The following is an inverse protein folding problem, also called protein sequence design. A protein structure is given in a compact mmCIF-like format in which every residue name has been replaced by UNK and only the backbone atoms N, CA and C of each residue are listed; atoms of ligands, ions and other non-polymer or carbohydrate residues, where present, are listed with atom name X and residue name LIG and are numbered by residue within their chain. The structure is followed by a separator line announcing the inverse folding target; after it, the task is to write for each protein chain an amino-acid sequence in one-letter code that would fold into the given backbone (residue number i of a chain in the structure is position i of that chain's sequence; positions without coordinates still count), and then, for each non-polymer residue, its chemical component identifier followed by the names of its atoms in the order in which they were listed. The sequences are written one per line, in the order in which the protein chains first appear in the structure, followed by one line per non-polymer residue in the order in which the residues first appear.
data_IF_989025094049
#
_entry.id   IF_989025094049
#
_cell.length_a   1.000
_cell.length_b   1.000
_cell.length_c   1.000
_cell.angle_alpha   90.00
_cell.angle_beta   90.00
_cell.angle_gamma   90.00
#
_symmetry.space_group_name_H-M   'P 1'
#
loop_
_entity.id
_entity.type
_entity.pdbx_description
1 polymer ?
#
# COMPACT_ATOMS: atom_id res chain seq x y z
N UNK A 1 31.35 -24.80 -3.25
CA UNK A 1 30.41 -24.29 -2.13
C UNK A 1 29.78 -23.21 -3.07
N UNK A 2 28.10 -24.15 -3.24
CA UNK A 2 27.22 -22.83 -3.88
C UNK A 2 27.27 -21.25 -3.16
N UNK A 3 26.89 -20.57 -4.11
CA UNK A 3 26.41 -19.18 -3.20
C UNK A 3 25.08 -18.86 -3.35
N UNK A 4 24.57 -18.84 -2.33
CA UNK A 4 22.98 -18.42 -2.61
C UNK A 4 23.04 -16.79 -2.22
N UNK A 5 22.07 -16.16 -3.84
CA UNK A 5 22.13 -14.93 -3.71
C UNK A 5 20.99 -14.13 -4.16
N UNK A 6 20.79 -13.50 -3.14
CA UNK A 6 18.72 -13.25 -3.56
C UNK A 6 19.06 -11.66 -3.48
N UNK A 7 17.93 -11.14 -4.19
CA UNK A 7 17.93 -9.74 -4.57
C UNK A 7 16.03 -9.68 -4.57
N UNK A 8 16.01 -8.29 -5.07
CA UNK A 8 14.76 -7.81 -5.69
C UNK A 8 14.35 -6.74 -4.63
N UNK A 9 13.25 -6.32 -4.82
CA UNK A 9 12.37 -4.81 -4.42
C UNK A 9 12.10 -5.52 -2.91
N UNK A 10 11.43 -6.64 -2.96
CA UNK A 10 11.09 -6.90 -1.64
C UNK A 10 11.92 -7.31 -0.52
N UNK A 11 13.53 -6.96 -0.89
CA UNK A 11 14.63 -7.44 -0.35
C UNK A 11 14.91 -6.54 0.31
N UNK A 12 14.65 -6.51 1.95
CA UNK A 12 14.39 -4.92 2.83
C UNK A 12 15.25 -5.57 3.99
N UNK A 13 14.49 -6.09 5.01
CA UNK A 13 15.28 -6.95 5.91
C UNK A 13 15.41 -8.51 5.89
N UNK A 14 16.69 -8.64 6.06
CA UNK A 14 17.65 -9.79 5.61
C UNK A 14 17.35 -10.64 7.08
N UNK A 15 17.65 -9.70 7.91
CA UNK A 15 17.99 -10.45 9.53
C UNK A 15 17.78 -11.82 9.53
N UNK A 16 16.66 -12.66 9.25
CA UNK A 16 15.63 -13.44 9.65
C UNK A 16 16.69 -14.51 8.58
N UNK A 17 17.05 -14.49 7.35
CA UNK A 17 17.25 -14.85 6.04
C UNK A 17 18.81 -15.21 5.76
N UNK A 18 19.59 -14.56 6.83
CA UNK A 18 21.02 -14.80 6.95
C UNK A 18 21.75 -16.06 7.09
N UNK A 19 20.74 -16.83 7.81
CA UNK A 19 21.20 -18.28 7.74
C UNK A 19 21.76 -19.18 6.22
N UNK A 20 20.45 -18.71 5.53
CA UNK A 20 20.45 -19.34 4.45
C UNK A 20 20.65 -18.92 3.39
N UNK A 21 21.30 -17.70 3.34
CA UNK A 21 21.70 -16.66 1.97
C UNK A 21 23.58 -16.34 1.91
N UNK A 22 24.06 -16.34 1.28
CA UNK A 22 25.76 -16.09 1.31
C UNK A 22 25.73 -14.12 0.52
N UNK A 23 24.86 -13.76 0.43
CA UNK A 23 24.66 -12.49 -0.73
C UNK A 23 23.54 -11.87 -0.93
N UNK A 24 22.90 -10.32 -0.28
CA UNK A 24 22.13 -9.89 -0.65
C UNK A 24 22.02 -8.78 -1.01
N UNK A 25 20.96 -8.12 -2.64
CA UNK A 25 21.20 -7.27 -3.07
C UNK A 25 19.92 -6.49 -2.78
N UNK A 26 19.75 -5.16 -2.27
CA UNK A 26 19.09 -4.26 -1.48
C UNK A 26 18.82 -3.33 -3.12
N UNK A 27 17.31 -3.36 -3.41
CA UNK A 27 16.71 -2.52 -4.38
C UNK A 27 17.00 -3.60 -5.89
N UNK A 28 17.34 -3.07 -7.12
CA UNK A 28 17.66 -3.08 -8.16
C UNK A 28 18.76 -4.01 -8.29
N UNK A 29 18.97 -5.29 -8.90
CA UNK A 29 20.56 -5.85 -9.14
C UNK A 29 20.97 -5.78 -10.95
N UNK A 30 20.33 -4.84 -11.43
CA UNK A 30 20.26 -4.55 -12.87
C UNK A 30 22.10 -4.51 -13.36
N UNK A 31 22.43 -5.19 -14.47
CA UNK A 31 23.69 -4.98 -14.73
C UNK A 31 24.81 -5.18 -13.73
N UNK A 32 24.42 -5.64 -12.50
CA UNK A 32 25.46 -5.60 -11.15
C UNK A 32 26.17 -7.30 -11.25
N UNK A 33 25.11 -8.30 -11.71
CA UNK A 33 25.18 -9.89 -11.14
C UNK A 33 26.43 -10.63 -10.86
N UNK A 34 27.26 -9.98 -12.60
CA UNK A 34 28.51 -10.95 -12.96
C UNK A 34 29.30 -10.16 -11.79
N UNK A 35 29.37 -9.05 -12.15
CA UNK A 35 30.66 -8.46 -11.00
C UNK A 35 30.24 -8.83 -9.58
N UNK A 36 29.26 -8.82 -9.03
CA UNK A 36 28.72 -9.14 -7.93
C UNK A 36 29.36 -10.61 -7.50
N UNK A 37 28.91 -12.08 -8.86
CA UNK A 37 29.84 -13.16 -8.74
C UNK A 37 31.23 -12.62 -8.50
N UNK A 38 31.34 -12.11 -9.28
CA UNK A 38 33.07 -11.91 -9.51
C UNK A 38 34.05 -11.62 -8.45
N UNK A 39 32.85 -11.16 -6.94
CA UNK A 39 33.42 -10.48 -5.84
C UNK A 39 33.20 -9.02 -5.49
N UNK A 40 33.13 -8.46 -6.62
CA UNK A 40 32.70 -6.45 -6.50
C UNK A 40 32.03 -6.61 -5.59
N UNK A 41 32.55 -5.16 -4.94
CA UNK A 41 31.69 -4.26 -3.83
C UNK A 41 30.81 -3.60 -4.29
N UNK A 42 29.38 -3.13 -3.65
CA UNK A 42 28.67 -2.21 -4.37
C UNK A 42 28.29 -1.89 -2.98
N UNK A 43 27.32 -0.77 -2.62
CA UNK A 43 26.61 0.08 -1.22
C UNK A 43 25.47 -0.63 -1.39
N UNK A 44 25.16 -0.88 -2.23
CA UNK A 44 23.56 -2.07 -2.25
C UNK A 44 24.01 -3.89 -1.86
N UNK A 45 24.94 -4.02 -1.68
CA UNK A 45 25.06 -5.31 -1.32
C UNK A 45 25.68 -5.55 -0.16
N UNK A 46 24.88 -6.92 0.24
CA UNK A 46 25.57 -7.65 1.50
C UNK A 46 25.88 -8.78 1.55
N UNK A 47 27.05 -9.11 1.91
CA UNK A 47 27.77 -10.01 2.31
C UNK A 47 28.16 -10.88 3.13
N UNK A 48 27.62 -12.02 3.67
CA UNK A 48 27.56 -12.97 5.06
C UNK A 48 29.08 -12.86 5.67
N UNK A 49 30.00 -12.77 4.27
CA UNK A 49 31.54 -13.35 5.41
C UNK A 49 32.57 -11.73 5.31
N UNK A 50 31.63 -10.75 5.17
CA UNK A 50 32.18 -9.39 5.33
C UNK A 50 31.53 -9.06 6.91
N UNK A 51 29.74 -9.11 6.82
CA UNK A 51 29.25 -8.66 7.37
C UNK A 51 27.97 -9.62 8.49
N UNK A 52 28.35 -11.01 8.59
CA UNK A 52 27.63 -11.48 9.48
C UNK A 52 26.33 -11.25 10.27
N UNK A 53 26.70 -9.68 10.95
CA UNK A 53 25.76 -9.53 12.03
C UNK A 53 25.00 -8.17 11.02
N UNK A 54 25.11 -7.95 9.97
CA UNK A 54 23.93 -7.12 9.35
C UNK A 54 24.05 -5.80 10.08
N UNK A 55 25.50 -5.77 10.25
CA UNK A 55 25.76 -4.10 10.96
C UNK A 55 25.54 -2.81 9.89
N UNK A 56 26.40 -3.46 8.77
CA UNK A 56 26.40 -2.57 7.83
C UNK A 56 25.36 -1.36 7.37
N UNK A 57 25.50 -0.24 6.96
CA UNK A 57 24.18 0.68 5.81
C UNK A 57 24.10 0.49 4.42
N UNK A 58 23.41 0.21 3.70
CA UNK A 58 23.20 -0.51 2.94
C UNK A 58 21.95 0.15 1.62
N UNK A 59 22.50 0.80 0.82
CA UNK A 59 21.45 1.51 0.14
C UNK A 59 20.65 1.05 -1.02
N UNK A 60 19.42 1.42 -1.03
CA UNK A 60 18.65 0.60 -2.01
C UNK A 60 18.31 1.14 -3.25
N UNK A 61 19.68 0.37 -4.58
CA UNK A 61 19.29 0.67 -5.87
C UNK A 61 17.96 1.20 -6.29
N UNK A 62 18.16 2.14 -6.74
CA UNK A 62 16.97 2.52 -8.18
C UNK A 62 17.01 1.49 -9.37
N UNK A 63 16.50 1.17 -10.19
CA UNK A 63 16.33 0.96 -11.61
C UNK A 63 17.47 1.50 -12.47
N UNK A 64 18.15 1.02 -13.63
CA UNK A 64 18.90 1.78 -14.43
C UNK A 64 19.14 1.50 -16.04
N UNK A 65 18.55 0.45 -16.21
CA UNK A 65 19.06 -0.47 -17.51
C UNK A 65 17.62 -1.10 -18.16
N UNK A 66 16.69 -1.99 -17.05
CA UNK A 66 15.99 -2.46 -17.44
C UNK A 66 14.59 -1.93 -17.85
N UNK A 67 14.41 -0.73 -16.97
CA UNK A 67 13.15 -0.10 -17.05
C UNK A 67 13.66 1.59 -17.09
N UNK A 68 12.75 2.27 -18.00
CA UNK A 68 13.11 3.65 -17.96
C UNK A 68 12.71 4.30 -16.61
N UNK A 69 13.03 4.09 -15.56
CA UNK A 69 12.67 4.85 -14.35
C UNK A 69 11.66 3.58 -13.78
N UNK A 70 11.22 3.41 -12.20
CA UNK A 70 10.23 3.24 -11.94
C UNK A 70 8.89 3.20 -11.94
N UNK A 71 7.51 2.62 -12.60
CA UNK A 71 6.33 3.36 -12.78
C UNK A 71 5.98 2.99 -11.78
N UNK A 72 6.04 2.12 -11.20
CA UNK A 72 5.25 1.86 -9.57
C UNK A 72 5.76 2.33 -8.44
N UNK A 73 5.93 3.54 -8.42
CA UNK A 73 6.46 4.24 -7.23
C UNK A 73 5.85 4.75 -5.98
N UNK A 74 4.72 4.01 -6.00
CA UNK A 74 3.78 4.57 -5.12
C UNK A 74 3.20 5.87 -4.93
N UNK A 75 1.82 6.16 -4.49
CA UNK A 75 0.86 7.30 -4.43
C UNK A 75 2.25 8.74 -4.36
N UNK A 76 2.06 9.93 -5.09
CA UNK A 76 2.64 10.90 -5.20
C UNK A 76 2.88 11.41 -3.58
N UNK A 77 1.98 11.59 -2.89
CA UNK A 77 1.44 12.25 -1.78
C UNK A 77 2.03 11.88 -0.55
N UNK A 78 2.86 11.11 -0.85
CA UNK A 78 4.07 10.40 0.50
C UNK A 78 3.70 10.13 1.76
N UNK A 79 2.36 9.17 1.40
CA UNK A 79 1.79 8.69 3.07
C UNK A 79 2.70 8.14 3.90
N UNK A 80 2.70 8.69 4.99
CA UNK A 80 3.54 8.32 6.28
C UNK A 80 3.65 6.79 6.57
N UNK A 81 2.84 5.66 5.87
CA UNK A 81 3.00 4.65 5.91
C UNK A 81 3.46 3.52 4.88
N UNK A 82 3.76 4.28 3.79
CA UNK A 82 3.48 4.09 2.40
C UNK A 82 4.81 4.06 2.29
N UNK A 83 5.52 2.53 2.08
CA UNK A 83 7.03 2.20 1.70
C UNK A 83 7.78 2.69 0.58
N UNK A 84 6.62 2.25 -0.26
CA UNK A 84 7.08 2.27 -2.15
C UNK A 84 7.09 3.97 -2.51
N UNK A 85 6.13 4.73 -1.86
CA UNK A 85 7.00 6.37 -2.16
C UNK A 85 8.43 7.12 -0.94
N UNK A 86 8.77 5.88 -0.33
CA UNK A 86 9.92 6.64 0.68
C UNK A 86 11.11 5.91 0.67
N UNK A 87 11.17 4.61 -0.51
CA UNK A 87 12.31 3.84 -0.87
C UNK A 87 12.83 4.00 -2.47
N UNK A 88 11.73 4.50 -3.14
CA UNK A 88 11.80 4.51 -4.70
C UNK A 88 11.55 6.00 -5.33
N UNK A 89 12.28 6.36 -6.17
CA UNK A 89 12.78 7.71 -6.60
C UNK A 89 11.99 8.08 -7.83
N UNK A 90 11.14 8.74 -8.52
CA UNK A 90 10.88 8.75 -9.98
C UNK A 90 12.66 9.58 -11.03
N UNK A 91 12.35 8.50 -11.18
CA UNK A 91 13.84 8.61 -12.29
C UNK A 91 14.12 9.90 -13.49
N UNK A 92 12.54 10.48 -13.67
CA UNK A 92 12.32 11.49 -14.63
C UNK A 92 11.22 12.50 -14.44
N UNK A 93 11.01 13.43 -14.19
CA UNK A 93 10.11 14.35 -14.47
C UNK A 93 9.18 14.40 -15.98
N UNK A 94 10.13 13.95 -16.70
CA UNK A 94 8.87 13.86 -18.26
C UNK A 94 8.19 12.32 -18.12
N UNK A 95 8.36 11.55 -17.17
CA UNK A 95 7.84 10.02 -17.43
C UNK A 95 6.43 10.62 -16.56
N UNK A 96 5.35 10.61 -16.88
CA UNK A 96 4.25 10.43 -16.54
C UNK A 96 3.86 9.08 -15.44
N UNK A 97 3.37 9.63 -14.00
CA UNK A 97 2.73 8.63 -12.89
C UNK A 97 2.12 7.69 -13.83
N UNK A 98 2.53 6.67 -14.25
CA UNK A 98 2.07 5.44 -14.13
C UNK A 98 1.83 4.31 -12.99
N UNK A 99 0.04 3.86 -12.44
CA UNK A 99 0.07 3.62 -11.77
C UNK A 99 0.25 1.78 -11.82
N UNK A 100 1.00 1.17 -12.81
CA UNK A 100 1.22 -0.01 -12.98
C UNK A 100 0.24 -0.44 -13.80
N UNK A 101 1.40 -1.74 -14.83
CA UNK A 101 0.58 -2.28 -15.93
C UNK A 101 -0.38 -3.63 -15.70
N UNK A 102 -0.26 -3.68 -13.96
CA UNK A 102 -1.25 -4.91 -13.51
C UNK A 102 -2.92 -4.71 -13.13
N UNK A 103 -2.80 -3.40 -12.02
CA UNK A 103 -3.50 -2.89 -11.44
C UNK A 103 -3.74 -1.55 -11.41
N UNK A 104 -4.28 -0.69 -12.06
CA UNK A 104 -3.72 1.38 -11.91
C UNK A 104 -4.96 1.72 -10.83
N UNK A 105 -3.62 1.45 -9.82
CA UNK A 105 -4.07 2.23 -8.47
C UNK A 105 -3.92 3.51 -8.79
N UNK A 106 -4.17 4.22 -9.10
CA UNK A 106 -4.39 6.17 -9.05
C UNK A 106 -4.50 6.44 -7.40
N UNK A 107 -4.38 7.44 -7.17
CA UNK A 107 -4.84 8.54 -6.31
C UNK A 107 -6.04 8.72 -6.51
N UNK A 108 -6.86 8.91 -5.66
CA UNK A 108 -8.65 9.19 -5.45
C UNK A 108 -8.67 10.91 -6.65
N UNK A 109 -7.96 11.71 -6.41
CA UNK A 109 -7.61 12.98 -7.32
C UNK A 109 -7.69 12.45 -8.26
N UNK A 110 -6.34 11.87 -8.93
CA UNK A 110 -5.91 11.32 -10.12
C UNK A 110 -6.45 10.32 -10.71
N UNK A 111 -8.23 9.79 -9.73
CA UNK A 111 -9.22 8.71 -10.86
C UNK A 111 -9.81 9.64 -11.98
N UNK A 112 -9.41 9.15 -13.25
CA UNK A 112 -9.76 9.87 -14.86
C UNK A 112 -10.61 8.20 -14.66
N UNK A 113 -12.78 8.63 -14.46
CA UNK A 113 -13.30 7.90 -15.32
C UNK A 113 -13.78 8.59 -16.37
N UNK A 114 -13.96 7.70 -17.34
CA UNK A 114 -14.36 8.21 -19.15
C UNK A 114 -15.56 7.27 -19.76
N UNK A 115 -15.81 5.81 -18.45
CA UNK A 115 -16.83 4.88 -19.28
C UNK A 115 -17.33 3.95 -18.39
N UNK A 116 -18.59 3.05 -18.74
CA UNK A 116 -18.21 2.44 -17.50
C UNK A 116 -17.44 1.29 -17.58
N UNK A 117 -17.64 0.71 -16.46
CA UNK A 117 -16.43 -0.51 -15.92
C UNK A 117 -16.06 -0.81 -14.58
N UNK A 118 -14.83 -1.29 -14.50
CA UNK A 118 -14.06 -1.39 -13.18
C UNK A 118 -13.10 -0.78 -12.90
N UNK A 119 -12.60 0.38 -11.90
CA UNK A 119 -11.88 0.95 -11.62
C UNK A 119 -11.10 0.96 -9.97
N UNK A 120 -10.28 1.10 -9.83
CA UNK A 120 -9.28 1.06 -8.36
C UNK A 120 -8.58 2.41 -8.13
N UNK A 121 -9.05 2.50 -6.46
CA UNK A 121 -8.21 3.78 -6.07
C UNK A 121 -8.28 3.39 -4.27
N UNK A 122 -7.58 4.34 -3.96
CA UNK A 122 -7.43 4.67 -2.56
C UNK A 122 -7.71 5.36 -1.84
N UNK A 123 -8.33 5.32 -0.45
CA UNK A 123 -8.91 5.84 0.56
C UNK A 123 -8.29 6.12 1.39
N UNK A 124 -7.51 4.84 1.93
CA UNK A 124 -6.66 4.90 3.19
C UNK A 124 -7.00 5.66 4.23
N UNK A 125 -8.53 5.22 4.59
CA UNK A 125 -8.78 5.43 5.80
C UNK A 125 -10.10 5.70 5.88
N UNK A 126 -11.00 5.66 6.72
CA UNK A 126 -12.45 6.02 6.70
C UNK A 126 -12.72 8.10 6.88
N UNK A 127 -12.30 8.18 7.74
CA UNK A 127 -12.89 9.48 8.50
C UNK A 127 -11.90 10.77 7.53
N UNK A 128 -12.05 11.49 7.54
CA UNK A 128 -10.63 12.65 7.05
C UNK A 128 -10.02 12.98 8.23
N UNK A 129 -10.15 13.55 9.76
CA UNK A 129 -9.08 12.89 10.26
C UNK A 129 -7.62 11.81 10.25
N UNK A 130 -8.12 10.74 10.04
CA UNK A 130 -7.92 9.29 9.83
C UNK A 130 -6.64 9.70 8.63
N UNK A 131 -7.04 9.86 7.77
CA UNK A 131 -6.29 10.65 6.37
C UNK A 131 -5.62 11.22 6.56
N UNK A 132 -5.69 12.77 7.00
CA UNK A 132 -4.95 14.14 7.25
C UNK A 132 -3.62 13.05 8.14
N UNK A 133 -3.87 12.98 9.43
CA UNK A 133 -3.09 12.01 10.39
C UNK A 133 -1.82 11.25 9.22
N UNK A 134 -1.98 10.38 7.79
CA UNK A 134 -1.54 9.73 7.58
C UNK A 134 -0.99 10.71 5.91
N UNK A 135 -1.11 12.13 6.09
CA UNK A 135 -0.87 12.53 5.35
C UNK A 135 -1.40 12.55 3.53
N UNK A 136 -2.44 11.48 4.15
CA UNK A 136 -3.39 11.19 2.53
C UNK A 136 -4.66 12.86 2.08
N UNK A 137 -4.26 13.28 0.86
CA UNK A 137 -4.88 13.98 0.59
C UNK A 137 -6.23 13.90 -0.12
N UNK A 138 -7.13 13.46 0.74
CA UNK A 138 -8.65 12.93 0.11
C UNK A 138 -9.52 12.74 1.41
N UNK A 139 -10.17 14.26 1.15
CA UNK A 139 -11.16 14.61 1.96
C UNK A 139 -12.36 14.20 1.64
N UNK A 140 -13.68 14.28 2.54
CA UNK A 140 -15.11 13.69 2.26
C UNK A 140 -15.67 15.02 1.28
N UNK A 141 -15.12 16.31 1.37
CA UNK A 141 -15.46 17.10 0.34
C UNK A 141 -14.93 16.79 -1.23
N UNK A 142 -13.77 16.10 -1.07
CA UNK A 142 -13.11 15.79 -2.57
C UNK A 142 -13.69 14.65 -2.84
N UNK A 143 -14.29 13.36 -1.83
CA UNK A 143 -14.98 12.41 -2.07
C UNK A 143 -16.35 12.99 -2.97
N UNK A 144 -17.05 13.62 -2.42
CA UNK A 144 -18.53 14.04 -2.64
C UNK A 144 -18.03 14.31 -3.64
N UNK A 145 -17.10 15.61 -4.17
CA UNK A 145 -17.07 16.01 -5.63
C UNK A 145 -16.64 15.35 -6.47
N UNK A 146 -15.87 14.19 -6.01
CA UNK A 146 -15.54 13.64 -7.27
C UNK A 146 -16.69 12.52 -7.62
N UNK A 147 -17.69 11.97 -7.01
CA UNK A 147 -18.65 11.19 -6.98
C UNK A 147 -19.76 11.98 -7.98
N UNK A 148 -19.87 13.24 -8.07
CA UNK A 148 -20.49 14.16 -8.61
C UNK A 148 -20.24 14.39 -9.97
N UNK A 149 -18.91 14.72 -10.19
CA UNK A 149 -17.83 15.12 -11.15
C UNK A 149 -18.47 13.44 -12.08
N UNK A 150 -17.95 12.26 -11.58
CA UNK A 150 -18.15 11.38 -12.22
C UNK A 150 -20.04 11.33 -12.81
N UNK A 151 -21.09 11.38 -11.76
CA UNK A 151 -22.45 11.42 -12.19
C UNK A 151 -22.55 12.31 -13.27
N UNK A 152 -22.18 13.27 -13.36
CA UNK A 152 -22.21 14.53 -15.10
C UNK A 152 -21.78 14.07 -16.03
N UNK A 153 -20.93 13.54 -16.22
CA UNK A 153 -20.52 11.78 -17.37
C UNK A 153 -21.92 11.03 -18.08
N UNK A 154 -22.72 11.49 -17.39
CA UNK A 154 -24.12 10.75 -17.72
C UNK A 154 -23.77 8.71 -18.41
N UNK A 155 -23.12 8.81 -17.61
CA UNK A 155 -22.82 7.26 -18.06
C UNK A 155 -23.99 6.68 -17.61
N UNK A 156 -24.92 5.62 -18.56
CA UNK A 156 -25.70 5.04 -18.54
C UNK A 156 -25.92 3.47 -17.88
N UNK A 157 -24.30 3.29 -18.14
CA UNK A 157 -23.90 1.30 -17.36
C UNK A 157 -23.30 1.98 -16.08
N UNK A 158 -23.14 0.50 -15.09
CA UNK A 158 -22.56 1.06 -13.80
C UNK A 158 -21.30 0.99 -14.23
N UNK A 159 -20.81 2.28 -12.84
CA UNK A 159 -19.51 2.24 -12.78
C UNK A 159 -18.97 1.58 -11.65
N UNK A 160 -17.63 0.96 -11.41
CA UNK A 160 -17.54 0.06 -10.15
C UNK A 160 -16.02 0.05 -9.61
N UNK A 161 -16.37 1.18 -8.15
CA UNK A 161 -14.69 1.61 -7.87
C UNK A 161 -14.59 0.25 -6.60
N UNK A 162 -13.59 -0.01 -6.50
CA UNK A 162 -12.56 -0.27 -6.07
C UNK A 162 -11.79 0.02 -5.05
N UNK A 163 -11.94 0.29 -3.54
CA UNK A 163 -11.22 1.83 -3.01
C UNK A 163 -10.62 0.94 -1.53
N UNK A 164 -9.26 1.05 -1.81
CA UNK A 164 -8.80 0.68 -0.71
C UNK A 164 -8.63 1.29 0.54
N UNK A 165 -8.60 0.61 1.73
CA UNK A 165 -8.64 1.43 2.67
C UNK A 165 -7.91 0.65 3.71
N UNK A 166 -7.25 1.25 4.80
CA UNK A 166 -6.57 0.89 6.06
C UNK A 166 -7.31 1.14 6.98
N UNK A 167 -7.56 0.34 8.05
CA UNK A 167 -8.08 0.05 9.19
C UNK A 167 -6.79 -0.51 10.32
N UNK A 168 -7.39 0.03 11.86
CA UNK A 168 -6.77 -0.09 12.71
C UNK A 168 -5.33 0.54 12.65
N UNK A 169 -5.15 1.90 12.06
CA UNK A 169 -4.09 2.59 12.75
C UNK A 169 -3.99 2.65 14.09
N UNK A 170 -2.49 3.16 14.43
CA UNK A 170 -2.44 3.39 16.38
C UNK A 170 -3.91 3.85 17.01
N UNK A 171 -4.46 4.94 16.37
CA UNK A 171 -5.29 5.64 17.12
C UNK A 171 -6.60 4.92 17.13
N UNK A 172 -6.63 3.96 16.22
CA UNK A 172 -8.18 3.54 15.93
C UNK A 172 -8.51 2.21 16.67
N UNK A 173 -10.21 2.49 17.05
CA UNK A 173 -10.33 1.07 17.64
C UNK A 173 -11.47 0.73 16.46
N UNK A 174 -12.14 -0.60 17.06
CA UNK A 174 -13.02 -0.84 16.05
C UNK A 174 -15.07 0.29 16.46
N UNK A 175 -14.67 0.40 17.18
CA UNK A 175 -15.88 1.45 18.19
C UNK A 175 -15.70 2.82 16.68
N UNK A 176 -14.53 3.47 17.25
CA UNK A 176 -14.38 4.71 16.34
C UNK A 176 -14.39 4.12 14.85
N UNK A 177 -14.06 2.98 14.35
CA UNK A 177 -14.16 2.78 13.08
C UNK A 177 -15.64 2.63 12.22
N UNK A 178 -15.85 1.94 13.66
CA UNK A 178 -17.54 1.82 13.15
C UNK A 178 -18.42 2.59 12.72
N UNK A 179 -18.26 3.73 13.61
CA UNK A 179 -18.84 5.05 14.29
C UNK A 179 -18.28 6.04 12.27
N UNK A 180 -17.09 6.56 12.01
CA UNK A 180 -16.78 6.56 10.70
C UNK A 180 -16.71 6.06 9.59
N UNK A 181 -17.58 4.46 9.72
CA UNK A 181 -18.28 3.79 8.26
C UNK A 181 -19.53 4.48 8.36
N UNK A 182 -20.06 4.29 9.60
CA UNK A 182 -21.63 5.56 9.77
C UNK A 182 -21.74 6.38 9.12
N UNK A 183 -20.71 7.42 9.25
CA UNK A 183 -20.52 9.14 8.46
C UNK A 183 -20.32 8.91 7.27
N UNK A 184 -19.46 7.84 6.83
CA UNK A 184 -19.65 7.58 5.52
C UNK A 184 -20.55 7.30 4.54
N UNK A 185 -21.52 5.82 5.48
CA UNK A 185 -22.99 6.23 4.68
C UNK A 185 -23.82 6.90 4.52
N UNK A 186 -23.83 7.61 5.79
CA UNK A 186 -24.46 9.02 6.13
C UNK A 186 -24.53 9.98 4.58
N UNK A 187 -22.87 10.32 4.56
CA UNK A 187 -22.51 10.83 3.33
C UNK A 187 -22.78 10.61 1.75
N UNK A 188 -22.50 9.53 1.73
CA UNK A 188 -22.93 8.47 0.36
C UNK A 188 -24.75 8.55 -0.15
N UNK A 189 -25.50 8.68 1.47
CA UNK A 189 -26.47 8.65 1.17
C UNK A 189 -27.43 9.98 0.94
N UNK A 190 -26.30 11.01 1.12
CA UNK A 190 -26.89 12.57 0.98
C UNK A 190 -26.21 12.40 -1.01
N UNK A 191 -25.17 11.85 -1.26
CA UNK A 191 -24.96 12.07 -2.57
C UNK A 191 -26.14 10.65 -3.50
N UNK A 192 -25.83 10.18 -3.27
CA UNK A 192 -27.25 9.07 -4.00
C UNK A 192 -28.07 9.71 -4.09
N UNK A 193 -28.93 10.58 -3.22
CA UNK A 193 -30.05 11.24 -3.30
C UNK A 193 -30.08 12.32 -4.61
N UNK A 194 -28.62 12.64 -5.03
CA UNK A 194 -28.59 13.71 -5.91
C UNK A 194 -27.43 13.34 -7.04
N UNK A 195 -27.55 11.74 -7.21
CA UNK A 195 -26.67 11.11 -8.17
C UNK A 195 -27.62 10.41 -9.48
N UNK A 196 -27.74 10.57 -10.31
CA UNK A 196 -28.96 9.72 -11.61
C UNK A 196 -28.30 8.28 -11.96
N UNK A 197 -26.49 8.41 -11.89
CA UNK A 197 -25.61 6.90 -12.43
C UNK A 197 -26.18 6.06 -11.37
N UNK A 198 -25.48 4.87 -12.09
CA UNK A 198 -25.34 3.71 -11.10
C UNK A 198 -23.90 3.71 -10.85
N UNK A 199 -23.50 3.80 -9.45
CA UNK A 199 -22.33 3.67 -8.97
C UNK A 199 -22.10 2.63 -7.92
N UNK A 200 -20.99 1.57 -8.17
CA UNK A 200 -21.29 0.50 -7.10
C UNK A 200 -19.60 0.98 -6.44
N UNK A 201 -19.56 0.81 -5.09
CA UNK A 201 -18.44 1.47 -4.68
C UNK A 201 -18.18 -0.41 -3.61
N UNK A 202 -16.91 -0.46 -3.84
CA UNK A 202 -16.57 -1.31 -3.20
C UNK A 202 -14.87 -1.69 -2.36
N UNK A 203 -15.37 -1.22 -0.83
CA UNK A 203 -14.32 -0.86 0.21
C UNK A 203 -13.22 -2.56 0.49
N UNK A 204 -11.91 -2.40 0.18
CA UNK A 204 -10.93 -3.48 0.88
C UNK A 204 -10.17 -2.91 1.94
N UNK A 205 -10.92 -3.55 3.09
CA UNK A 205 -9.79 -3.43 4.49
C UNK A 205 -9.05 -3.72 4.62
N UNK A 206 -7.61 -3.53 4.41
CA UNK A 206 -6.19 -3.79 4.98
C UNK A 206 -5.75 -3.36 6.22
N UNK A 207 -5.28 -4.23 7.30
CA UNK A 207 -5.16 -3.70 8.48
C UNK A 207 -3.73 -3.14 8.63
N UNK A 208 -3.62 -1.88 9.24
CA UNK A 208 -2.45 -0.79 9.29
C UNK A 208 -1.22 -2.08 9.48
N UNK A 209 -0.09 -2.55 8.42
CA UNK A 209 0.97 -2.73 9.14
C UNK A 209 1.86 -1.64 8.91
N UNK A 210 3.06 -1.40 9.86
CA UNK A 210 4.30 -0.48 9.69
C UNK A 210 5.08 -1.07 8.78
N UNK A 211 5.41 -0.36 8.04
CA UNK A 211 6.57 -0.84 6.79
C UNK A 211 7.69 -0.07 7.24
N UNK A 212 9.40 -0.70 7.19
CA UNK A 212 10.44 -0.51 7.09
C UNK A 212 10.71 0.57 6.41
N UNK A 213 11.43 1.86 7.05
CA UNK A 213 12.09 3.40 6.27
C UNK A 213 10.94 3.96 5.51
N UNK A 214 9.70 3.78 7.02
CA UNK A 214 8.34 4.97 6.93
C UNK A 214 8.63 5.59 7.66
N UNK A 215 7.59 6.58 7.95
CA UNK A 215 7.73 7.59 9.55
C UNK A 215 7.32 6.85 10.41
N UNK A 216 6.17 6.18 9.75
CA UNK A 216 5.43 4.72 10.68
C UNK A 216 5.98 3.42 11.02
N UNK A 217 7.24 3.19 10.73
CA UNK A 217 7.55 2.07 10.78
C UNK A 217 8.09 1.26 12.31
N UNK A 218 7.99 2.06 13.01
CA UNK A 218 8.06 2.09 14.43
C UNK A 218 6.37 2.14 14.99
N UNK A 219 5.51 2.07 15.10
CA UNK A 219 4.32 2.76 15.29
C UNK A 219 3.69 0.99 15.45
N UNK A 220 2.74 0.95 16.38
CA UNK A 220 1.98 -0.48 17.01
C UNK A 220 1.39 -0.68 15.85
N UNK A 221 1.40 -2.21 15.53
CA UNK A 221 0.51 -2.85 14.44
C UNK A 221 -1.03 -3.23 15.48
N UNK A 222 -2.08 -3.49 15.37
CA UNK A 222 -3.41 -3.81 15.76
C UNK A 222 -3.38 -5.29 15.52
N UNK A 223 -2.62 -6.30 16.01
CA UNK A 223 -2.99 -7.70 15.80
C UNK A 223 -3.90 -8.30 16.58
N UNK A 224 -5.10 -7.85 17.20
CA UNK A 224 -5.56 -8.13 18.52
C UNK A 224 -6.61 -8.13 18.28
N UNK A 225 -7.25 -6.88 17.67
CA UNK A 225 -8.86 -6.75 17.27
C UNK A 225 -8.94 -7.39 15.29
N UNK A 226 -10.21 -8.09 15.70
CA UNK A 226 -10.82 -8.55 14.68
C UNK A 226 -11.16 -7.95 13.16
N UNK A 227 -10.39 -7.39 12.92
CA UNK A 227 -10.99 -6.03 11.65
C UNK A 227 -11.50 -7.02 10.78
N UNK A 228 -11.73 -8.65 10.25
CA UNK A 228 -12.64 -9.17 9.50
C UNK A 228 -14.11 -8.87 10.16
N UNK A 229 -14.52 -8.55 11.26
CA UNK A 229 -15.63 -8.29 11.53
C UNK A 229 -16.40 -7.05 10.64
N UNK A 230 -15.57 -6.87 10.07
CA UNK A 230 -16.50 -5.40 9.26
C UNK A 230 -16.80 -5.78 7.71
N UNK A 231 -16.26 -7.51 7.11
CA UNK A 231 -16.41 -7.96 6.19
C UNK A 231 -18.11 -7.99 5.59
N UNK A 232 -18.09 -7.76 4.60
CA UNK A 232 -19.03 -7.98 3.89
C UNK A 232 -20.61 -6.94 4.70
N UNK A 233 -20.04 -6.19 5.43
CA UNK A 233 -21.15 -5.02 5.85
C UNK A 233 -21.44 -3.85 4.60
N UNK A 234 -22.73 -3.91 4.15
CA UNK A 234 -23.46 -2.97 3.45
C UNK A 234 -23.47 -1.49 4.48
N UNK A 235 -22.55 -0.84 3.66
CA UNK A 235 -22.84 0.91 4.26
C UNK A 235 -23.96 1.14 3.60
N UNK A 236 -24.80 1.42 2.53
CA UNK A 236 -25.95 1.69 1.82
C UNK A 236 -25.91 1.30 0.19
N UNK A 237 -27.29 0.45 0.39
CA UNK A 237 -27.75 -0.27 -0.83
C UNK A 237 -29.16 0.72 -1.45
N UNK A 238 -28.35 2.55 -1.59
CA UNK A 238 -29.35 3.15 -2.34
C UNK A 238 -29.83 2.77 -3.90
N UNK A 239 -30.46 3.75 -4.06
CA UNK A 239 -31.18 4.03 -5.51
C UNK A 239 -30.26 3.84 -6.84
N UNK A 240 -29.03 4.42 -5.87
CA UNK A 240 -28.13 4.84 -7.20
C UNK A 240 -26.80 4.57 -7.03
N UNK A 241 -26.44 4.51 -5.75
CA UNK A 241 -24.90 3.94 -5.36
C UNK A 241 -25.46 2.89 -4.12
N UNK A 242 -24.31 1.87 -5.09
CA UNK A 242 -24.01 0.93 -3.60
C UNK A 242 -22.75 0.58 -3.36
N UNK A 243 -22.75 0.88 -1.68
CA UNK A 243 -21.31 0.58 -1.13
C UNK A 243 -21.24 -0.37 -0.35
N UNK A 244 -20.19 -1.15 -0.22
CA UNK A 244 -20.29 -2.53 0.67
C UNK A 244 -18.92 -2.33 0.95
N UNK A 245 -18.32 -3.10 2.28
CA UNK A 245 -17.16 -3.55 2.61
C UNK A 245 -16.70 -5.25 2.14
N UNK A 246 -15.82 -5.21 1.06
CA UNK A 246 -15.45 -6.37 0.73
C UNK A 246 -14.93 -7.55 1.61
N UNK A 247 -15.04 -8.87 1.02
CA UNK A 247 -15.20 -10.19 2.66
C UNK A 247 -14.06 -10.37 2.48
N UNK A 248 -12.53 -9.68 2.21
CA UNK A 248 -11.08 -9.72 2.42
C UNK A 248 -10.27 -8.75 2.91
N UNK A 249 -10.33 -9.38 4.10
CA UNK A 249 -9.25 -8.56 5.45
C UNK A 249 -8.75 -9.62 5.52
N UNK A 250 -7.41 -9.48 5.65
CA UNK A 250 -6.22 -10.48 6.57
C UNK A 250 -6.37 -10.32 7.92
N UNK A 251 -6.03 -11.20 8.66
CA UNK A 251 -6.51 -11.31 10.07
C UNK A 251 -5.06 -10.97 11.15
N UNK A 252 -5.46 -11.15 12.07
CA UNK A 252 -3.86 -10.45 13.20
C UNK A 252 -2.74 -11.44 12.62
N UNK A 253 -2.85 -12.99 13.10
CA UNK A 253 -1.57 -13.60 12.60
C UNK A 253 -1.25 -13.12 11.10
N UNK A 254 -1.38 -13.35 10.14
CA UNK A 254 -0.75 -12.68 8.72
C UNK A 254 0.00 -11.30 9.33
N UNK A 255 -1.00 -10.72 9.88
CA UNK A 255 -0.31 -9.09 10.12
C UNK A 255 0.72 -9.13 11.23
N UNK A 256 0.95 -10.15 12.46
CA UNK A 256 1.59 -10.64 12.86
C UNK A 256 2.92 -10.90 12.87
N UNK A 257 3.27 -11.34 11.40
CA UNK A 257 4.07 -12.44 10.83
C UNK A 257 4.73 -11.33 9.74
N UNK A 258 4.15 -10.54 9.23
CA UNK A 258 4.08 -9.15 8.26
C UNK A 258 5.57 -8.60 9.53
N UNK A 259 4.69 -7.90 10.88
CA UNK A 259 5.17 -7.02 11.58
C UNK A 259 6.88 -7.27 12.16
N UNK A 260 6.81 -8.58 12.42
CA UNK A 260 7.85 -9.89 12.89
C UNK A 260 9.01 -9.60 11.86
N UNK A 261 8.52 -10.00 10.52
CA UNK A 261 9.61 -10.00 9.52
C UNK A 261 10.09 -8.40 8.90
N UNK A 262 9.78 -7.48 9.25
CA UNK A 262 9.91 -6.09 9.48
C UNK A 262 10.92 -5.68 10.02
N UNK A 263 10.43 -6.07 10.98
CA UNK A 263 11.25 -5.59 12.56
C UNK A 263 12.46 -6.59 13.30
N UNK A 264 12.43 -7.74 12.44
CA UNK A 264 12.98 -8.69 13.45
C UNK A 264 14.60 -8.44 13.36
N UNK A 265 15.42 -8.91 14.53
CA UNK A 265 16.99 -8.58 14.94
C UNK A 265 17.26 -10.30 14.30
N UNK A 266 18.40 -10.34 14.55
CA UNK A 266 19.15 -11.68 14.23
C UNK A 266 19.34 -12.34 14.93
N UNK A 267 19.17 -12.07 16.33
CA UNK A 267 18.55 -13.10 17.74
C UNK A 267 17.29 -13.41 17.46
N UNK A 268 15.90 -13.03 16.79
CA UNK A 268 14.82 -14.01 16.34
C UNK A 268 15.13 -14.93 15.68
N UNK A 269 15.61 -15.30 15.13
CA UNK A 269 15.98 -16.04 14.25
C UNK A 269 15.50 -17.65 14.84
N UNK A 270 15.47 -17.84 16.19
CA UNK A 270 15.31 -19.16 16.96
C UNK A 270 13.82 -18.69 17.38
N UNK A 271 13.04 -17.95 16.92
CA UNK A 271 11.87 -18.01 16.67
C UNK A 271 10.74 -18.76 15.56
N UNK A 272 11.66 -18.97 14.53
CA UNK A 272 11.54 -19.35 13.22
C UNK A 272 11.44 -21.20 12.71
#
# INVERSE_FOLDING_TARGET
KCKIVIGGFGVINIKLIVPYIDVAVFGRAEGQINEILAGMRYSNVWRKENDPEVLGQYIIRQPRYLVKGELSVGCRNKCTYCQYTHIRRSIDKSVKYDPGMLVQETDWQGLIVTKAGRYNTAWDGWSDETRQKVHKPVTDKIIEKKLMEIDTLNIKKTISIKIFMIVGYPWETMDTVAEDINQTAVMLKRIDNQTNGKINLSFLCTPYSPAPMTPMECERADIETNWRGLNGRVLLDGEHIRAYISPFTSGGYLLMKRVMINRAEIEDIDMF
#
